data_IF_602310956685
#
_entry.id   IF_602310956685
#
_cell.length_a   1.000
_cell.length_b   1.000
_cell.length_c   1.000
_cell.angle_alpha   90.00
_cell.angle_beta   90.00
_cell.angle_gamma   90.00
#
_symmetry.space_group_name_H-M   'P 1'
#
loop_
_entity.id
_entity.type
_entity.pdbx_description
1 polymer ?
#
# COMPACT_ATOMS: atom_id res chain seq x y z
N UNK A 1 -13.79 9.85 9.00
CA UNK A 1 -12.47 9.76 8.17
C UNK A 1 -12.45 8.16 8.10
N UNK A 2 -11.91 7.10 7.03
CA UNK A 2 -12.56 5.49 7.31
C UNK A 2 -10.78 5.67 7.89
N UNK A 3 -10.81 5.02 9.11
CA UNK A 3 -9.55 4.77 10.39
C UNK A 3 -9.66 3.33 9.81
N UNK A 4 -7.90 3.42 9.17
CA UNK A 4 -7.75 2.10 8.67
C UNK A 4 -6.48 1.90 9.61
N UNK A 5 -6.28 0.51 10.43
CA UNK A 5 -5.38 -0.12 10.64
C UNK A 5 -3.81 0.43 10.73
N UNK A 6 -3.03 0.95 11.34
CA UNK A 6 -1.96 1.37 11.14
C UNK A 6 -0.59 -0.04 10.39
N UNK A 7 -1.20 -1.17 10.63
CA UNK A 7 -0.40 -2.54 10.09
C UNK A 7 -0.96 -2.22 8.52
N UNK A 8 -2.12 -1.65 7.92
CA UNK A 8 -2.66 -2.13 6.92
C UNK A 8 -1.42 -1.66 5.47
N UNK A 9 -1.38 -2.34 4.58
CA UNK A 9 -0.09 -2.11 3.58
C UNK A 9 -0.95 -1.37 2.60
N UNK A 10 -0.57 -0.80 1.18
CA UNK A 10 -1.47 -0.33 0.40
C UNK A 10 -0.69 -0.27 -0.75
N UNK A 11 -1.43 -0.99 -1.71
CA UNK A 11 -0.67 -1.48 -2.74
C UNK A 11 -1.86 -0.72 -3.80
N UNK A 12 -0.70 0.35 -4.50
CA UNK A 12 -1.05 1.07 -5.76
C UNK A 12 -1.02 0.31 -6.98
N UNK A 13 -1.74 0.21 -8.17
CA UNK A 13 -1.57 -0.42 -8.98
C UNK A 13 -1.26 0.58 -10.39
N UNK A 14 0.16 0.10 -10.52
CA UNK A 14 0.54 1.23 -11.67
C UNK A 14 -0.77 1.28 -13.00
N UNK A 15 -0.16 2.85 -13.63
CA UNK A 15 -1.21 2.61 -14.73
C UNK A 15 -2.61 2.52 -14.38
N UNK A 16 -3.65 2.30 -15.40
CA UNK A 16 -5.00 2.06 -15.61
C UNK A 16 -5.53 0.76 -15.94
N UNK A 17 -6.80 0.43 -14.53
CA UNK A 17 -7.56 -0.64 -14.76
C UNK A 17 -9.03 -0.29 -15.41
N UNK A 18 -9.34 -1.03 -16.21
CA UNK A 18 -10.68 -0.97 -15.95
C UNK A 18 -11.84 -1.03 -14.87
N UNK A 19 -12.49 0.25 -14.57
CA UNK A 19 -13.38 0.26 -13.65
C UNK A 19 -14.52 -0.37 -13.84
N UNK A 20 -14.83 -0.78 -14.43
CA UNK A 20 -15.90 -1.73 -15.11
C UNK A 20 -15.97 -3.17 -14.34
N UNK A 21 -14.68 -3.06 -14.22
CA UNK A 21 -14.27 -4.77 -12.68
C UNK A 21 -15.35 -4.35 -11.87
N UNK A 22 -15.92 -5.43 -11.47
CA UNK A 22 -16.55 -5.58 -9.43
C UNK A 22 -15.63 -6.60 -8.81
N UNK A 23 -15.35 -6.63 -7.40
CA UNK A 23 -14.63 -7.62 -6.37
C UNK A 23 -14.19 -8.88 -7.17
N UNK A 24 -14.79 -9.43 -7.86
CA UNK A 24 -13.96 -10.74 -8.72
C UNK A 24 -13.14 -10.21 -9.59
N UNK A 25 -13.36 -9.36 -10.30
CA UNK A 25 -12.31 -8.84 -11.74
C UNK A 25 -11.06 -7.90 -10.85
N UNK A 26 -11.30 -7.51 -9.59
CA UNK A 26 -9.89 -6.57 -8.98
C UNK A 26 -9.42 -7.62 -8.07
N UNK A 27 -9.64 -8.86 -7.93
CA UNK A 27 -9.21 -9.73 -7.08
C UNK A 27 -8.40 -10.40 -8.06
N UNK A 28 -9.12 -10.71 -9.37
CA UNK A 28 -7.77 -11.31 -10.23
C UNK A 28 -6.66 -10.19 -11.15
N UNK A 29 -7.13 -8.94 -10.64
CA UNK A 29 -6.23 -7.90 -11.51
C UNK A 29 -5.34 -7.80 -9.82
N UNK A 30 -5.46 -8.04 -8.88
CA UNK A 30 -4.92 -7.94 -7.80
C UNK A 30 -3.93 -9.00 -7.60
N UNK A 31 -3.85 -10.08 -7.87
CA UNK A 31 -3.39 -11.60 -8.40
C UNK A 31 -2.57 -11.27 -9.25
N UNK A 32 -3.01 -10.58 -10.85
CA UNK A 32 -1.93 -10.96 -11.37
C UNK A 32 -1.27 -9.51 -11.97
N UNK A 33 -1.51 -8.47 -11.81
CA UNK A 33 -0.87 -6.92 -11.40
C UNK A 33 0.46 -6.65 -10.53
N UNK A 34 -0.99 -7.08 -9.21
CA UNK A 34 0.33 -6.61 -8.23
C UNK A 34 0.80 -7.68 -7.37
N UNK A 35 0.71 -8.99 -8.00
CA UNK A 35 1.33 -10.24 -7.10
C UNK A 35 1.27 -10.77 -6.21
N UNK A 36 0.16 -9.68 -5.49
CA UNK A 36 -0.18 -9.79 -4.14
C UNK A 36 -1.73 -10.86 -4.10
N UNK A 37 -2.04 -11.28 -2.70
CA UNK A 37 -3.12 -11.80 -2.62
C UNK A 37 -4.23 -11.05 -1.90
N UNK A 38 -5.14 -10.91 -3.01
CA UNK A 38 -6.56 -10.04 -2.19
C UNK A 38 -7.32 -10.29 -1.26
N UNK A 39 -6.61 -11.65 -0.47
CA UNK A 39 -7.33 -12.15 1.21
C UNK A 39 -6.82 -11.72 2.56
N UNK A 40 -5.61 -10.39 2.12
CA UNK A 40 -4.40 -10.83 3.28
C UNK A 40 -4.80 -9.58 3.99
N UNK A 41 -5.83 -8.93 3.98
CA UNK A 41 -6.71 -7.56 4.36
C UNK A 41 -6.13 -6.09 4.13
N UNK A 42 -5.08 -6.36 3.22
CA UNK A 42 -4.32 -4.96 2.65
C UNK A 42 -5.31 -4.30 1.87
N UNK A 43 -4.82 -2.88 1.40
CA UNK A 43 -5.90 -2.40 0.22
C UNK A 43 -4.77 -2.11 -0.86
N UNK A 44 -5.84 -2.90 -2.25
CA UNK A 44 -5.70 -2.81 -3.29
C UNK A 44 -5.76 -1.47 -4.00
N UNK A 45 -5.22 -0.52 -4.40
CA UNK A 45 -5.99 0.69 -5.15
C UNK A 45 -5.38 0.92 -6.72
N UNK A 46 -7.16 1.17 -7.38
CA UNK A 46 -7.27 0.89 -8.74
C UNK A 46 -7.51 2.56 -9.43
N UNK A 47 -7.17 2.47 -10.43
CA UNK A 47 -7.47 4.25 -11.30
C UNK A 47 -7.89 3.83 -12.33
N UNK A 48 -8.95 4.52 -13.21
CA UNK A 48 -9.09 4.30 -14.47
C UNK A 48 -7.93 5.10 -15.38
N UNK A 49 -8.24 5.24 -16.90
CA UNK A 49 -7.56 5.45 -17.73
C UNK A 49 -8.03 7.39 -17.29
N UNK A 50 -8.20 7.62 -17.09
CA UNK A 50 -8.58 9.35 -17.46
C UNK A 50 -8.39 9.88 -15.83
N UNK A 51 -7.77 8.46 -14.83
CA UNK A 51 -7.59 9.58 -13.47
C UNK A 51 -8.44 10.19 -12.91
N UNK A 52 -9.86 10.07 -12.99
CA UNK A 52 -10.78 10.70 -12.34
C UNK A 52 -11.51 9.50 -11.39
N UNK A 53 -11.46 8.26 -11.55
CA UNK A 53 -11.89 7.24 -10.62
C UNK A 53 -11.11 6.41 -10.06
N UNK A 54 -11.00 6.33 -8.56
CA UNK A 54 -10.38 5.39 -7.76
C UNK A 54 -11.48 4.11 -7.49
N UNK A 55 -10.82 3.20 -7.18
CA UNK A 55 -11.14 1.99 -6.65
C UNK A 55 -10.60 1.43 -5.67
N UNK A 56 -10.80 1.15 -4.23
CA UNK A 56 -9.82 0.39 -3.08
C UNK A 56 -10.97 -0.97 -3.14
N UNK A 57 -10.02 -1.78 -3.11
CA UNK A 57 -10.53 -3.37 -2.86
C UNK A 57 -9.96 -3.76 -1.38
N UNK A 58 -10.43 -4.42 -0.36
CA UNK A 58 -9.87 -5.20 0.89
C UNK A 58 -11.15 -5.71 1.19
N UNK A 59 -10.08 -7.12 1.86
CA UNK A 59 -10.96 -8.14 2.86
C UNK A 59 -10.52 -8.03 4.40
N UNK A 60 -11.96 -8.23 4.86
CA UNK A 60 -12.21 -7.86 5.58
C UNK A 60 -12.88 -9.30 6.75
N UNK A 61 -12.48 -10.22 7.20
CA UNK A 61 -12.51 -11.37 8.12
C UNK A 61 -13.23 -12.33 6.99
N UNK A 62 -14.58 -12.07 6.68
CA UNK A 62 -15.78 -12.65 6.05
C UNK A 62 -16.09 -12.40 4.80
N UNK A 63 -15.10 -11.18 4.45
CA UNK A 63 -16.13 -10.58 2.91
C UNK A 63 -14.77 -9.47 2.35
N UNK A 64 -14.91 -9.25 1.18
CA UNK A 64 -14.56 -8.30 -0.05
C UNK A 64 -15.45 -6.70 0.51
N UNK A 65 -14.82 -5.82 0.61
CA UNK A 65 -15.21 -4.45 0.43
C UNK A 65 -14.40 -3.58 -0.49
N UNK A 66 -15.45 -3.11 -1.00
CA UNK A 66 -15.06 -1.80 -2.42
C UNK A 66 -15.67 -0.35 -2.32
N UNK A 67 -14.81 -0.05 -1.70
CA UNK A 67 -15.04 1.68 -2.22
C UNK A 67 -14.54 2.19 -3.38
N UNK A 68 -15.61 3.01 -3.72
CA UNK A 68 -15.59 4.09 -5.36
C UNK A 68 -15.22 5.03 -4.83
N UNK A 69 -14.33 6.02 -5.76
CA UNK A 69 -14.64 7.67 -5.46
C UNK A 69 -14.65 8.05 -6.98
N UNK A 70 -14.92 8.42 -7.40
CA UNK A 70 -15.22 9.43 -8.47
C UNK A 70 -15.32 11.19 -8.35
N UNK A 71 -13.95 11.94 -8.77
CA UNK A 71 -14.31 13.41 -8.90
C UNK A 71 -14.82 13.83 -9.56
N UNK A 72 -16.03 15.16 -9.14
CA UNK A 72 -16.69 15.66 -9.89
C UNK A 72 -15.38 16.65 -10.90
N UNK A 73 -14.54 16.95 -10.63
CA UNK A 73 -13.56 17.48 -11.27
C UNK A 73 -12.56 16.90 -11.03
N UNK A 74 -11.45 17.60 -12.29
CA UNK A 74 -9.78 17.34 -11.81
C UNK A 74 -9.65 15.95 -11.98
N UNK A 75 -8.11 15.67 -12.01
CA UNK A 75 -7.59 14.22 -12.36
C UNK A 75 -6.74 13.86 -10.72
N UNK A 76 -6.99 12.56 -10.39
CA UNK A 76 -5.82 12.12 -9.01
C UNK A 76 -4.52 12.03 -9.93
N UNK A 77 -3.36 12.35 -8.96
CA UNK A 77 -2.33 12.37 -9.51
C UNK A 77 -1.42 10.61 -9.19
N UNK A 78 -1.46 10.23 -10.14
CA UNK A 78 -1.33 9.10 -10.65
C UNK A 78 -0.36 8.20 -11.01
N UNK A 79 0.72 7.22 -10.42
CA UNK A 79 2.08 6.74 -10.96
C UNK A 79 1.80 6.69 -12.61
N UNK A 80 2.72 6.40 -13.74
CA UNK A 80 2.88 6.39 -14.90
C UNK A 80 3.08 5.38 -15.16
N UNK A 81 2.79 4.51 -15.74
CA UNK A 81 3.47 3.28 -16.16
C UNK A 81 4.78 3.34 -16.85
N UNK A 82 5.16 4.26 -16.91
CA UNK A 82 6.46 4.88 -18.04
C UNK A 82 7.57 4.74 -16.76
N UNK A 83 8.25 3.65 -17.27
CA UNK A 83 9.52 3.22 -17.01
C UNK A 83 10.10 2.17 -15.73
N UNK A 84 8.82 2.00 -15.23
CA UNK A 84 8.97 1.31 -14.34
C UNK A 84 8.29 -0.12 -14.41
N UNK A 85 8.78 -1.39 -14.29
CA UNK A 85 7.61 -2.71 -14.49
C UNK A 85 6.38 -2.39 -14.37
N UNK A 86 5.17 -3.28 -14.28
CA UNK A 86 4.05 -3.23 -13.76
C UNK A 86 3.77 -3.50 -12.50
N UNK A 87 4.81 -3.63 -11.65
CA UNK A 87 4.80 -3.88 -10.35
C UNK A 87 3.82 -2.91 -9.45
N UNK A 88 2.85 -3.60 -8.09
CA UNK A 88 3.01 -2.47 -7.29
C UNK A 88 3.46 -1.44 -6.60
N UNK A 89 3.08 -0.13 -6.17
CA UNK A 89 3.90 0.50 -5.36
C UNK A 89 3.10 0.76 -4.09
N UNK A 90 4.08 -0.11 -3.20
CA UNK A 90 3.47 0.12 -1.89
C UNK A 90 3.79 1.86 -1.01
N UNK A 91 2.68 2.94 -0.52
CA UNK A 91 2.27 3.67 -0.35
C UNK A 91 1.81 3.84 0.98
N UNK A 92 2.50 4.31 1.70
CA UNK A 92 1.51 4.65 2.97
C UNK A 92 0.15 5.11 2.90
N UNK A 93 -0.29 5.13 4.73
CA UNK A 93 -1.44 5.89 4.55
C UNK A 93 -1.60 7.39 4.60
N UNK A 94 -0.96 8.15 4.84
CA UNK A 94 -0.13 9.38 4.48
C UNK A 94 -0.81 9.45 2.69
N UNK A 95 0.19 9.17 2.56
CA UNK A 95 0.29 8.92 0.72
C UNK A 95 -1.18 8.69 0.02
N UNK A 96 -2.05 7.96 1.00
CA UNK A 96 -2.99 7.44 0.40
C UNK A 96 -4.17 8.79 0.54
N UNK A 97 -3.99 9.04 1.83
CA UNK A 97 -4.85 10.11 2.22
C UNK A 97 -5.08 11.72 1.58
N UNK A 98 -3.39 11.55 0.95
CA UNK A 98 -3.42 12.98 0.02
C UNK A 98 -3.56 12.44 -1.58
N UNK A 99 -3.61 11.64 -1.53
CA UNK A 99 -3.92 10.76 -3.10
C UNK A 99 -5.30 10.91 -3.43
N UNK A 100 -6.23 10.48 -2.26
CA UNK A 100 -7.86 10.73 -2.30
C UNK A 100 -7.72 11.97 -2.39
N UNK A 101 -7.23 12.94 -1.33
CA UNK A 101 -7.75 14.36 -0.92
C UNK A 101 -7.48 15.24 -2.92
N UNK A 102 -6.70 14.64 -3.44
CA UNK A 102 -6.80 15.06 -4.97
C UNK A 102 -4.99 16.02 -4.92
N UNK A 103 -4.37 15.69 -4.14
CA UNK A 103 -3.17 16.24 -3.43
C UNK A 103 -1.77 15.58 -4.20
N UNK A 104 -0.62 15.57 -5.30
CA UNK A 104 0.20 15.39 -5.37
C UNK A 104 1.14 14.20 -4.74
N UNK A 105 1.08 12.95 -5.25
CA UNK A 105 1.71 11.86 -4.43
C UNK A 105 3.59 11.58 -5.38
N UNK A 106 3.80 12.20 -4.83
CA UNK A 106 5.32 12.16 -5.80
C UNK A 106 5.65 11.19 -4.75
N UNK A 107 7.09 10.00 -5.50
CA UNK A 107 7.65 9.14 -5.29
C UNK A 107 8.98 9.59 -4.88
N UNK A 108 9.78 10.99 -4.76
CA UNK A 108 10.55 11.78 -4.71
C UNK A 108 10.97 11.71 -3.45
N UNK A 109 11.58 10.63 -3.01
CA UNK A 109 11.94 10.91 -1.14
C UNK A 109 12.29 12.40 -0.98
N UNK A 110 11.06 12.27 -0.03
CA UNK A 110 10.96 13.53 0.61
C UNK A 110 11.82 13.86 1.78
N UNK A 111 12.76 14.74 1.19
CA UNK A 111 13.72 14.88 1.98
C UNK A 111 14.17 15.52 3.60
N UNK A 112 12.26 15.57 3.89
CA UNK A 112 12.09 15.96 5.30
C UNK A 112 11.96 14.89 5.95
N UNK A 113 11.66 14.81 7.61
CA UNK A 113 11.97 14.01 8.54
C UNK A 113 11.44 12.94 8.20
N UNK A 114 11.75 11.79 8.40
CA UNK A 114 11.41 10.39 8.51
C UNK A 114 11.80 9.70 9.52
N UNK A 115 11.30 9.20 10.41
CA UNK A 115 11.81 8.42 11.53
C UNK A 115 12.08 6.77 10.60
N UNK A 116 13.22 6.29 11.55
CA UNK A 116 13.36 4.95 10.92
C UNK A 116 13.87 4.46 12.41
N UNK A 117 12.97 3.49 12.42
CA UNK A 117 13.58 2.88 13.96
C UNK A 117 14.56 1.60 13.35
N UNK A 118 15.84 2.60 14.31
CA UNK A 118 16.98 1.44 14.58
C UNK A 118 16.76 0.02 14.60
N UNK A 119 16.70 -0.92 14.31
CA UNK A 119 16.27 -2.36 14.48
C UNK A 119 17.19 -2.53 15.37
N UNK A 120 16.92 -2.57 16.61
CA UNK A 120 17.55 -3.09 18.04
C UNK A 120 17.70 -5.06 18.23
N UNK A 121 18.02 -5.65 16.93
CA UNK A 121 18.51 -6.57 17.37
C UNK A 121 19.40 -7.13 16.65
N UNK A 122 20.51 -6.77 18.17
CA UNK A 122 21.51 -7.44 18.24
C UNK A 122 22.46 -7.03 19.22
N UNK A 123 21.99 -7.08 20.40
CA UNK A 123 22.16 -6.93 21.78
C UNK A 123 22.07 -8.22 23.07
N UNK A 124 21.55 -9.47 22.39
CA UNK A 124 21.24 -10.00 23.46
C UNK A 124 21.70 -11.24 23.47
N UNK A 125 23.02 -11.90 21.75
CA UNK A 125 23.78 -12.48 21.92
C UNK A 125 25.17 -12.72 22.71
N UNK A 126 25.79 -12.06 23.60
CA UNK A 126 26.91 -11.74 24.26
C UNK A 126 26.63 -11.40 25.69
N UNK A 127 25.33 -11.99 26.33
CA UNK A 127 25.68 -12.53 27.27
C UNK A 127 25.53 -13.85 28.01
N UNK A 128 25.27 -14.57 27.09
CA UNK A 128 25.23 -16.23 27.22
C UNK A 128 26.73 -16.68 27.72
N UNK A 129 28.15 -16.47 27.02
CA UNK A 129 28.91 -16.84 27.10
C UNK A 129 30.08 -16.00 28.56
N UNK A 130 29.47 -15.60 29.35
CA UNK A 130 29.39 -15.26 30.13
C UNK A 130 29.35 -15.74 31.70
N UNK A 131 28.42 -16.55 32.02
CA UNK A 131 28.11 -17.28 33.38
C UNK A 131 28.22 -18.68 33.20
N UNK A 132 29.46 -19.34 32.50
CA UNK A 132 29.84 -20.51 32.73
C UNK A 132 31.23 -20.79 33.00
N UNK A 133 31.98 -19.68 33.73
CA UNK A 133 33.00 -19.43 33.53
C UNK A 133 32.92 -19.06 35.76
N UNK A 134 32.19 -18.84 36.54
CA UNK A 134 32.45 -18.28 37.85
C UNK A 134 30.96 -19.31 38.97
N UNK A 135 31.42 -20.33 38.82
CA UNK A 135 31.03 -21.39 40.26
C UNK A 135 31.33 -22.49 39.69
N UNK A 136 32.76 -22.89 39.89
CA UNK A 136 33.56 -23.81 40.65
C UNK A 136 33.50 -23.04 42.72
#
# INVERSE_FOLDING_TARGET
MLSLPSSVRVFLAAGATDMRKSIDGLAAATRRALRQDPFTGDLFVFCNRRRDRVKILYWERSGFWLLHKRLESGTFSWPSAKGASHAAEEIDSAQLAALLGGLVVSSRRQRWFSWKPSNTRSANADLSHREQHASR
#
